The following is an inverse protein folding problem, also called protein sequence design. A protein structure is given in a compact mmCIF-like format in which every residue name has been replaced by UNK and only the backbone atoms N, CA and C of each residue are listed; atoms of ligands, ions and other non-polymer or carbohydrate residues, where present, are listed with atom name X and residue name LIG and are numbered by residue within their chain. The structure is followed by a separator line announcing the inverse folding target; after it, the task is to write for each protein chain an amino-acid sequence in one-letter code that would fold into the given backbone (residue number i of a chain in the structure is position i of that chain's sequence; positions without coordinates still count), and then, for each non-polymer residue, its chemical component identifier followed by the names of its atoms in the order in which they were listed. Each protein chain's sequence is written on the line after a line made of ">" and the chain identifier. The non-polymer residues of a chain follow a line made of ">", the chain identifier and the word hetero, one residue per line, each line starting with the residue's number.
data_IF_139311447812
#
_entry.id   IF_139311447812
#
_cell.length_a   1.000
_cell.length_b   1.000
_cell.length_c   1.000
_cell.angle_alpha   90.00
_cell.angle_beta   90.00
_cell.angle_gamma   90.00
#
_symmetry.space_group_name_H-M   'P 1'
#
loop_
_entity.id
_entity.type
_entity.pdbx_description
1 polymer ?
#
# COMPACT_ATOMS: atom_id res chain seq x y z
N UNK A 1 26.43 -6.26 14.52
CA UNK A 1 25.72 -7.11 13.89
C UNK A 1 26.09 -7.50 12.45
N UNK A 2 26.36 -8.17 11.96
CA UNK A 2 26.54 -8.90 10.32
C UNK A 2 25.52 -8.61 9.84
N UNK A 3 26.03 -8.33 8.65
CA UNK A 3 24.73 -8.09 7.61
C UNK A 3 24.29 -8.91 7.34
N UNK A 4 24.46 -10.28 7.61
CA UNK A 4 23.36 -11.14 7.34
C UNK A 4 22.11 -11.26 8.40
N UNK A 5 23.04 -10.54 9.29
CA UNK A 5 21.77 -10.19 10.96
C UNK A 5 21.21 -9.31 10.48
N UNK A 6 21.22 -8.33 9.58
CA UNK A 6 20.35 -7.10 9.34
C UNK A 6 19.38 -7.33 8.45
N UNK A 7 19.89 -8.23 7.37
CA UNK A 7 19.01 -8.77 6.19
C UNK A 7 17.72 -9.19 7.14
N UNK A 8 18.00 -10.67 7.90
CA UNK A 8 17.46 -11.50 8.14
C UNK A 8 16.63 -10.45 9.38
N UNK A 9 16.80 -9.46 10.35
CA UNK A 9 16.03 -8.80 10.96
C UNK A 9 14.80 -8.05 9.98
N UNK A 10 15.28 -7.42 9.11
CA UNK A 10 14.68 -6.75 7.95
C UNK A 10 13.48 -7.63 7.38
N UNK A 11 14.18 -9.02 7.18
CA UNK A 11 13.14 -9.94 6.59
C UNK A 11 11.86 -10.02 7.64
N UNK A 12 11.86 -10.15 8.99
CA UNK A 12 11.13 -10.07 9.76
C UNK A 12 10.45 -9.12 10.38
N UNK A 13 10.88 -7.80 10.09
CA UNK A 13 9.96 -6.71 10.42
C UNK A 13 9.31 -6.80 9.50
N UNK A 14 9.84 -6.81 7.86
CA UNK A 14 8.82 -6.84 6.76
C UNK A 14 7.55 -7.65 6.95
N UNK A 15 7.91 -8.95 7.46
CA UNK A 15 7.05 -10.13 7.23
C UNK A 15 5.56 -9.55 8.26
N UNK A 16 5.79 -9.01 9.59
CA UNK A 16 5.11 -8.44 10.30
C UNK A 16 4.27 -7.73 10.47
N UNK A 17 4.87 -6.31 9.49
CA UNK A 17 4.25 -5.48 8.71
C UNK A 17 3.12 -5.98 7.83
N UNK A 18 3.93 -6.71 6.91
CA UNK A 18 2.86 -7.62 5.98
C UNK A 18 1.61 -8.12 6.70
N UNK A 19 1.84 -8.80 7.73
CA UNK A 19 0.66 -9.19 8.47
C UNK A 19 -0.44 -8.22 8.99
N UNK A 20 -0.04 -6.88 9.53
CA UNK A 20 -0.60 -5.89 10.03
C UNK A 20 -1.53 -5.29 8.74
N UNK A 21 -0.63 -5.42 8.02
CA UNK A 21 -1.78 -4.61 6.70
C UNK A 21 -2.62 -5.36 6.15
N UNK A 22 -2.08 -7.11 5.99
CA UNK A 22 -4.05 -7.94 5.62
C UNK A 22 -4.76 -7.48 6.88
N UNK A 23 -4.44 -7.91 7.92
CA UNK A 23 -5.45 -7.32 9.39
C UNK A 23 -6.38 -5.49 8.89
N UNK A 24 -5.44 -5.12 8.73
CA UNK A 24 -6.05 -3.77 8.63
C UNK A 24 -6.93 -3.68 7.22
N UNK A 25 -6.18 -4.25 5.94
CA UNK A 25 -7.11 -4.76 4.65
C UNK A 25 -8.76 -4.99 5.23
N UNK A 26 -8.61 -6.24 6.11
CA UNK A 26 -9.82 -6.51 6.60
C UNK A 26 -11.25 -5.28 7.40
N UNK A 27 -10.30 -4.54 8.19
CA UNK A 27 -11.22 -3.42 9.05
C UNK A 27 -11.59 -2.42 7.64
N UNK A 28 -10.85 -1.95 6.26
CA UNK A 28 -10.87 -1.69 5.66
C UNK A 28 -11.86 -1.64 4.48
N UNK A 29 -12.34 -3.26 3.92
CA UNK A 29 -13.17 -3.46 3.47
C UNK A 29 -14.30 -3.63 4.24
N UNK A 30 -14.09 -3.47 5.28
CA UNK A 30 -15.99 -2.90 6.39
C UNK A 30 -16.64 -1.69 5.77
N UNK A 31 -15.20 -1.12 5.52
CA UNK A 31 -15.42 0.59 5.39
C UNK A 31 -16.28 0.59 3.91
N UNK A 32 -15.08 0.56 3.13
CA UNK A 32 -15.50 0.87 1.74
C UNK A 32 -15.69 -0.23 0.57
N UNK A 33 -16.05 -1.27 1.20
CA UNK A 33 -16.16 -2.56 0.27
C UNK A 33 -15.17 -3.09 -0.27
N UNK A 34 -15.38 -3.80 -1.36
CA UNK A 34 -14.44 -3.91 -2.50
C UNK A 34 -13.56 -3.04 -2.61
N UNK A 35 -12.07 -3.41 -2.50
CA UNK A 35 -10.53 -2.93 -2.40
C UNK A 35 -9.22 -3.21 -2.88
N UNK A 36 -8.59 -2.71 -3.33
CA UNK A 36 -6.81 -3.08 -3.67
C UNK A 36 -6.19 -2.46 -2.73
N UNK A 37 -5.08 -2.74 -1.75
CA UNK A 37 -4.11 -2.56 -1.22
C UNK A 37 -2.63 -2.91 -1.58
N UNK A 38 -1.92 -2.04 -1.91
CA UNK A 38 -0.43 -2.46 -2.72
C UNK A 38 0.09 -1.56 -1.28
N UNK A 39 1.43 -2.20 -0.55
CA UNK A 39 2.59 -1.86 -0.44
C UNK A 39 3.59 -1.55 -1.58
N UNK A 40 4.36 -0.36 -1.28
CA UNK A 40 5.21 0.48 -2.56
C UNK A 40 6.33 0.71 -1.35
N UNK A 41 7.55 1.33 -2.40
CA UNK A 41 8.42 1.91 -1.19
C UNK A 41 9.67 1.22 -0.94
N UNK A 42 10.11 1.69 0.72
CA UNK A 42 11.12 0.74 0.69
C UNK A 42 10.52 -0.22 1.73
N UNK A 43 9.68 -0.33 1.99
CA UNK A 43 8.96 -1.45 2.51
C UNK A 43 8.81 -3.10 1.98
N UNK A 44 8.41 -2.53 0.80
CA UNK A 44 8.25 -3.48 -0.18
C UNK A 44 9.47 -3.98 -0.73
N UNK A 45 10.22 -3.50 -1.09
CA UNK A 45 11.81 -3.63 -1.82
C UNK A 45 12.56 -4.26 -0.57
N UNK A 46 12.04 -4.15 0.59
CA UNK A 46 12.99 -4.61 2.27
C UNK A 46 14.25 -3.53 2.16
N UNK A 47 14.21 -2.48 2.02
CA UNK A 47 15.76 -1.55 2.05
C UNK A 47 15.06 -0.56 2.64
N UNK A 48 14.15 -0.62 3.50
CA UNK A 48 13.35 0.33 4.54
C UNK A 48 14.23 0.77 6.17
N UNK A 49 14.70 1.76 6.40
CA UNK A 49 15.23 2.01 7.75
C UNK A 49 14.24 2.20 8.57
N UNK A 50 14.68 1.98 10.00
CA UNK A 50 13.80 2.53 11.34
C UNK A 50 13.11 4.04 11.81
N UNK A 51 13.43 4.82 10.65
CA UNK A 51 12.41 5.75 10.70
C UNK A 51 11.19 5.97 8.95
N UNK A 52 11.40 4.72 8.30
CA UNK A 52 10.71 4.91 7.05
C UNK A 52 9.39 4.36 7.35
N UNK A 53 8.38 5.30 6.59
CA UNK A 53 6.74 5.35 6.60
C UNK A 53 6.50 3.99 5.49
N UNK A 54 5.42 3.83 5.64
CA UNK A 54 4.61 2.98 5.34
C UNK A 54 3.93 3.10 3.81
N UNK A 55 4.81 2.91 2.62
CA UNK A 55 4.07 3.61 1.43
C UNK A 55 2.74 3.14 0.87
N UNK A 56 1.81 3.18 1.46
CA UNK A 56 0.13 2.37 0.83
C UNK A 56 -0.82 3.17 -0.53
N UNK A 57 -0.52 2.22 -1.58
CA UNK A 57 -1.86 2.62 -2.02
C UNK A 57 -3.10 2.12 -2.07
N UNK A 58 -4.31 2.67 -2.05
CA UNK A 58 -5.64 2.08 -1.37
C UNK A 58 -6.33 2.71 -2.58
N UNK A 59 -6.94 1.76 -3.66
CA UNK A 59 -7.67 1.65 -4.47
C UNK A 59 -9.38 1.29 -4.46
N UNK A 60 -10.26 2.12 -4.54
CA UNK A 60 -11.73 1.44 -4.50
C UNK A 60 -12.40 3.12 -5.14
N UNK A 61 -13.62 2.47 -5.80
CA UNK A 61 -14.31 3.38 -6.22
C UNK A 61 -15.49 4.04 -4.94
N UNK A 62 -15.21 3.95 -3.60
CA UNK A 62 -15.96 4.81 -3.01
C UNK A 62 -15.29 5.92 -2.88
N UNK A 63 -14.30 6.31 -3.35
CA UNK A 63 -13.62 7.49 -3.31
C UNK A 63 -14.07 8.59 -4.76
N UNK A 64 -15.01 7.89 -5.61
CA UNK A 64 -15.52 8.81 -7.04
C UNK A 64 -16.37 10.29 -6.35
N UNK A 65 -16.42 10.24 -5.39
CA UNK A 65 -16.93 11.63 -4.87
C UNK A 65 -16.68 12.51 -4.02
N UNK A 66 -15.74 11.53 -3.11
CA UNK A 66 -15.13 12.09 -2.23
C UNK A 66 -13.61 13.01 -2.29
N UNK A 67 -13.14 13.86 -1.97
CA UNK A 67 -11.94 14.79 -2.16
C UNK A 67 -11.29 14.53 -1.42
N UNK A 68 -9.88 14.50 -2.45
CA UNK A 68 -8.40 13.45 -2.23
C UNK A 68 -8.28 13.80 -1.00
N UNK A 69 -8.01 15.11 -0.35
CA UNK A 69 -7.78 15.20 1.25
C UNK A 69 -8.79 14.51 2.27
N UNK A 70 -9.76 14.55 2.11
CA UNK A 70 -10.87 13.67 2.80
C UNK A 70 -10.98 12.41 2.57
N UNK A 71 -10.49 11.71 2.06
CA UNK A 71 -10.05 9.98 1.69
C UNK A 71 -9.85 9.35 2.42
N UNK A 72 -8.71 9.27 3.53
CA UNK A 72 -8.07 8.95 4.81
C UNK A 72 -8.89 9.08 5.84
N UNK A 73 -10.01 10.09 6.18
CA UNK A 73 -10.77 10.27 7.19
C UNK A 73 -12.00 9.08 7.87
N UNK A 74 -11.97 8.50 6.94
CA UNK A 74 -13.29 7.42 6.67
C UNK A 74 -12.63 6.32 7.60
N UNK A 75 -10.92 6.35 7.21
CA UNK A 75 -10.05 4.84 7.39
C UNK A 75 -9.68 4.36 8.94
N UNK A 76 -9.90 3.15 8.93
CA UNK A 76 -9.26 2.65 10.77
C UNK A 76 -7.78 3.18 10.80
N UNK A 77 -7.76 3.53 11.86
CA UNK A 77 -6.03 3.82 11.69
C UNK A 77 -5.13 2.95 11.49
N UNK A 78 -4.15 3.14 11.30
CA UNK A 78 -2.57 2.30 11.48
C UNK A 78 -2.22 2.86 11.86
N UNK A 79 -1.52 1.84 12.97
CA UNK A 79 -0.40 2.15 14.18
C UNK A 79 0.61 2.66 13.69
N UNK A 80 1.19 2.22 12.56
CA UNK A 80 2.37 3.03 11.95
C UNK A 80 2.54 4.21 11.36
N UNK A 81 3.42 5.31 11.47
CA UNK A 81 3.58 6.54 10.08
C UNK A 81 3.43 6.01 8.65
N UNK A 82 2.53 5.78 7.61
CA UNK A 82 1.76 5.83 6.80
C UNK A 82 1.72 7.15 5.56
N UNK A 83 2.05 6.85 4.59
CA UNK A 83 2.22 7.67 3.40
C UNK A 83 1.26 7.11 2.53
N UNK A 84 -0.52 7.72 2.90
CA UNK A 84 -1.65 6.40 2.26
C UNK A 84 -2.26 7.12 1.09
N UNK A 85 -2.08 6.90 -0.16
CA UNK A 85 -2.46 7.44 -1.41
C UNK A 85 -3.80 6.59 -1.80
N UNK A 86 -4.84 7.57 -1.55
CA UNK A 86 -6.30 6.78 -1.91
C UNK A 86 -6.75 6.93 -3.57
N UNK A 87 -7.10 6.54 -4.55
CA UNK A 87 -7.39 6.42 -5.36
C UNK A 87 -8.58 6.02 -5.77
N UNK A 88 -9.71 6.25 -7.23
CA UNK A 88 -10.75 5.40 -7.88
C UNK A 88 -9.81 4.68 -8.87
N UNK A 89 -10.35 3.38 -8.95
CA UNK A 89 -10.06 2.57 -10.57
C UNK A 89 -9.81 3.26 -11.22
N UNK A 90 -10.52 4.51 -12.07
CA UNK A 90 -10.05 5.56 -12.85
C UNK A 90 -8.63 6.01 -12.84
N UNK A 91 -8.46 6.92 -11.73
CA UNK A 91 -7.00 7.52 -11.20
C UNK A 91 -6.39 6.47 -11.44
N UNK A 92 -6.27 5.22 -10.89
CA UNK A 92 -5.46 4.42 -10.99
C UNK A 92 -5.06 4.28 -12.36
N UNK A 93 -5.89 3.63 -13.23
CA UNK A 93 -5.47 3.23 -14.63
C UNK A 93 -4.95 4.62 -15.40
N UNK A 94 -5.61 5.61 -14.95
CA UNK A 94 -4.57 6.85 -15.85
C UNK A 94 -2.88 7.05 -15.28
N UNK A 95 -3.13 6.95 -13.62
CA UNK A 95 -1.64 7.38 -12.82
C UNK A 95 -0.72 6.09 -13.00
N UNK A 96 -0.68 4.99 -13.52
CA UNK A 96 -0.18 4.01 -13.61
C UNK A 96 0.84 4.07 -15.30
N UNK A 97 0.18 4.86 -16.04
CA UNK A 97 0.60 5.40 -17.00
C UNK A 97 1.83 5.98 -17.32
N UNK A 98 2.18 6.41 -16.37
CA UNK A 98 3.11 7.46 -15.82
C UNK A 98 4.34 6.89 -15.12
N UNK A 99 5.35 7.13 -16.24
CA UNK A 99 6.52 6.76 -15.94
C UNK A 99 7.00 6.69 -14.27
N UNK A 100 7.02 7.87 -13.64
CA UNK A 100 7.18 8.00 -12.09
C UNK A 100 6.52 6.40 -11.24
N UNK A 101 5.05 6.49 -11.54
CA UNK A 101 4.03 5.63 -11.02
C UNK A 101 4.45 4.12 -10.91
N UNK A 102 5.00 4.07 -12.58
CA UNK A 102 5.40 3.04 -12.82
C UNK A 102 6.77 2.24 -11.84
N UNK A 103 7.43 3.31 -12.19
CA UNK A 103 8.89 2.86 -10.92
C UNK A 103 8.53 2.63 -9.87
N UNK A 104 7.69 3.34 -9.26
CA UNK A 104 7.65 3.27 -7.69
C UNK A 104 6.84 2.24 -7.53
N UNK A 105 5.66 1.32 -8.48
CA UNK A 105 5.11 0.45 -8.17
C UNK A 105 5.73 -1.03 -8.68
N UNK A 106 7.12 -0.68 -9.33
CA UNK A 106 7.40 -2.10 -9.95
C UNK A 106 8.17 -3.22 -8.64
N UNK A 107 8.17 -2.40 -8.10
CA UNK A 107 9.00 -3.79 -6.50
C UNK A 107 7.63 -3.91 -5.71
N UNK A 108 6.50 -3.24 -6.15
CA UNK A 108 5.26 -3.42 -5.14
C UNK A 108 5.09 -4.86 -4.29
N UNK A 109 4.25 -4.58 -3.13
CA UNK A 109 3.20 -6.16 -2.92
C UNK A 109 1.88 -5.76 -2.67
N UNK A 110 1.57 -6.76 -3.65
CA UNK A 110 -0.44 -6.59 -3.38
C UNK A 110 -0.54 -7.53 -1.53
N UNK A 111 -1.41 -6.56 -0.79
CA UNK A 111 -1.96 -7.08 0.26
C UNK A 111 -3.19 -7.56 -0.30
N UNK A 112 -3.90 -6.83 -1.12
CA UNK A 112 -5.00 -7.51 -1.64
C UNK A 112 -5.96 -6.82 -2.72
N UNK A 113 -7.00 -7.46 -3.63
CA UNK A 113 -6.72 -7.05 -4.72
C UNK A 113 -8.06 -7.35 -5.49
N UNK A 114 -9.44 -6.68 -4.82
CA UNK A 114 -10.92 -7.24 -4.95
C UNK A 114 -11.19 -6.23 -6.31
N UNK A 115 -10.42 -5.66 -6.47
CA UNK A 115 -10.86 -4.31 -7.87
C UNK A 115 -9.82 -5.02 -8.81
N UNK A 116 -9.19 -6.15 -9.09
CA UNK A 116 -8.71 -7.04 -9.89
C UNK A 116 -7.78 -5.68 -10.60
N UNK A 117 -6.62 -4.75 -10.40
CA UNK A 117 -6.19 -3.89 -10.95
C UNK A 117 -4.46 -4.53 -10.56
N UNK A 118 -4.18 -5.23 -10.41
CA UNK A 118 -2.53 -5.86 -9.91
C UNK A 118 -2.58 -6.49 -11.07
N UNK A 119 -3.27 -7.21 -12.24
CA UNK A 119 -2.44 -7.42 -13.71
C UNK A 119 -2.03 -6.11 -14.70
N UNK A 120 -1.77 -5.16 -14.12
CA UNK A 120 -1.93 -4.07 -14.66
C UNK A 120 -0.38 -3.28 -14.04
N UNK A 121 -0.04 -3.85 -13.23
CA UNK A 121 1.38 -3.71 -12.53
C UNK A 121 2.78 -4.22 -13.28
N UNK A 122 1.99 -5.30 -14.65
CA UNK A 122 3.21 -5.66 -15.08
C UNK A 122 3.71 -5.17 -16.38
#
# INVERSE_FOLDING_TARGET
>A
MSLEEIIKERSILQKKELNHLAEWAEKVKVVLGPCTIILFGSYARGDFNLWSDLDLLLVSDYFENIRFLERTDSLPELSRSTDLICWTAREFKISILKASWKSALMDSIVIVDDCNISPLLK
#
